data_IF_777812974920
#
_entry.id   IF_777812974920
#
_cell.length_a   1.000
_cell.length_b   1.000
_cell.length_c   1.000
_cell.angle_alpha   90.00
_cell.angle_beta   90.00
_cell.angle_gamma   90.00
#
_symmetry.space_group_name_H-M   'P 1'
#
loop_
_entity.id
_entity.type
_entity.pdbx_description
1 polymer ?
#
# COMPACT_ATOMS: atom_id res chain seq x y z
N UNK A 1 -22.65 2.22 -36.72
CA UNK A 1 -22.25 3.11 -35.33
C UNK A 1 -21.26 2.42 -34.64
N UNK A 2 -20.88 1.54 -34.72
CA UNK A 2 -19.64 1.00 -33.80
C UNK A 2 -18.72 1.66 -33.93
N UNK A 3 -17.71 1.91 -35.23
CA UNK A 3 -16.68 2.73 -35.21
C UNK A 3 -16.67 4.27 -35.24
N UNK A 4 -17.45 4.86 -34.70
CA UNK A 4 -17.80 6.38 -34.38
C UNK A 4 -17.17 6.24 -32.57
N UNK A 5 -18.12 5.19 -32.34
CA UNK A 5 -18.17 4.86 -30.41
C UNK A 5 -16.36 4.45 -30.03
N UNK A 6 -16.04 3.37 -30.86
CA UNK A 6 -14.40 3.40 -31.19
C UNK A 6 -13.60 4.29 -30.83
N UNK A 7 -13.72 5.10 -31.95
CA UNK A 7 -12.93 6.81 -32.02
C UNK A 7 -13.08 7.69 -31.11
N UNK A 8 -14.56 7.86 -30.53
CA UNK A 8 -14.53 8.73 -29.41
C UNK A 8 -14.02 8.07 -28.17
N UNK A 9 -14.31 7.22 -28.07
CA UNK A 9 -13.35 6.15 -26.60
C UNK A 9 -12.03 6.37 -26.73
N UNK A 10 -11.20 6.28 -28.20
CA UNK A 10 -9.72 6.53 -28.08
C UNK A 10 -9.31 8.12 -27.87
N UNK A 11 -9.92 8.81 -28.38
CA UNK A 11 -9.77 10.27 -28.01
C UNK A 11 -9.90 10.50 -26.87
N UNK A 12 -10.92 10.29 -26.13
CA UNK A 12 -10.97 10.55 -24.52
C UNK A 12 -10.25 9.73 -23.65
N UNK A 13 -9.39 8.95 -23.98
CA UNK A 13 -8.33 7.37 -23.55
C UNK A 13 -7.01 8.91 -23.97
N UNK A 14 -6.72 9.64 -24.99
CA UNK A 14 -5.04 10.14 -25.44
C UNK A 14 -5.48 11.13 -24.56
N UNK A 15 -6.79 11.68 -24.25
CA UNK A 15 -7.18 13.28 -23.53
C UNK A 15 -6.35 13.11 -22.27
N UNK A 16 -6.84 11.64 -21.46
CA UNK A 16 -6.82 11.63 -20.11
C UNK A 16 -5.75 11.39 -19.78
N UNK A 17 -4.65 10.82 -20.79
CA UNK A 17 -3.10 10.25 -20.46
C UNK A 17 -2.57 11.44 -20.83
N UNK A 18 -2.62 12.21 -21.69
CA UNK A 18 -1.84 13.55 -21.86
C UNK A 18 -2.23 14.07 -20.22
N UNK A 19 -2.86 14.33 -19.50
CA UNK A 19 -3.27 15.11 -18.58
C UNK A 19 -3.61 14.40 -17.27
N UNK A 20 -2.61 13.11 -16.74
CA UNK A 20 -2.76 12.21 -15.69
C UNK A 20 -2.82 12.67 -14.13
N UNK A 21 -2.18 14.02 -14.26
CA UNK A 21 -2.70 15.05 -12.60
C UNK A 21 -3.81 15.64 -12.28
N UNK A 22 -4.45 15.37 -13.65
CA UNK A 22 -6.05 16.48 -13.61
C UNK A 22 -6.77 15.46 -12.40
N UNK A 23 -6.67 14.57 -12.93
CA UNK A 23 -7.68 13.21 -11.90
C UNK A 23 -7.07 12.82 -10.64
N UNK A 24 -7.66 11.95 -9.74
CA UNK A 24 -7.47 11.91 -8.45
C UNK A 24 -6.97 9.82 -8.88
N UNK A 25 -6.01 9.49 -8.44
CA UNK A 25 -5.74 8.29 -9.27
C UNK A 25 -6.87 7.15 -8.56
N UNK A 26 -7.74 7.63 -7.85
CA UNK A 26 -8.93 6.57 -7.32
C UNK A 26 -10.19 6.60 -8.80
N UNK A 27 -10.00 8.06 -9.24
CA UNK A 27 -10.98 8.42 -10.71
C UNK A 27 -10.62 7.94 -12.24
N UNK A 28 -8.98 7.61 -11.79
CA UNK A 28 -8.03 6.96 -13.09
C UNK A 28 -8.52 5.54 -13.26
N UNK A 29 -8.50 4.97 -11.81
CA UNK A 29 -8.72 3.45 -11.86
C UNK A 29 -10.15 2.66 -12.17
N UNK A 30 -11.15 4.29 -11.57
CA UNK A 30 -12.55 3.92 -12.13
C UNK A 30 -12.68 4.06 -13.48
N UNK A 31 -11.98 5.00 -14.18
CA UNK A 31 -12.24 5.01 -15.51
C UNK A 31 -11.96 3.72 -16.43
N UNK A 32 -10.72 3.55 -15.71
CA UNK A 32 -9.51 1.83 -16.26
C UNK A 32 -10.69 0.90 -15.89
N UNK A 33 -11.31 0.79 -15.30
CA UNK A 33 -11.98 -0.48 -15.04
C UNK A 33 -13.66 -0.75 -15.98
N UNK A 34 -13.79 0.83 -15.38
CA UNK A 34 -15.52 1.47 -16.12
C UNK A 34 -15.77 1.17 -17.49
N UNK A 35 -14.35 1.86 -18.11
CA UNK A 35 -14.41 1.82 -19.99
C UNK A 35 -13.62 0.96 -20.80
N UNK A 36 -12.66 -0.27 -19.51
CA UNK A 36 -12.33 -0.89 -19.88
C UNK A 36 -10.60 -0.29 -20.70
N UNK A 37 -10.11 0.66 -20.21
CA UNK A 37 -9.23 1.27 -20.62
C UNK A 37 -7.87 0.72 -19.79
N UNK A 38 -6.89 -0.49 -19.84
CA UNK A 38 -6.01 -0.49 -19.17
C UNK A 38 -4.39 -0.16 -18.92
N UNK A 39 -3.77 1.03 -19.79
CA UNK A 39 -3.30 1.66 -19.55
C UNK A 39 -3.52 2.48 -18.75
N UNK A 40 -4.70 3.16 -18.09
CA UNK A 40 -5.25 3.61 -16.77
C UNK A 40 -4.67 3.26 -15.55
N UNK A 41 -4.21 1.83 -15.48
CA UNK A 41 -4.18 1.25 -14.19
C UNK A 41 -3.10 1.15 -13.80
N UNK A 42 -2.06 0.60 -14.56
CA UNK A 42 -0.77 0.07 -13.89
C UNK A 42 0.04 1.67 -13.62
N UNK A 43 0.55 2.58 -13.69
CA UNK A 43 1.34 3.58 -13.13
C UNK A 43 0.11 4.43 -12.58
N UNK A 44 -0.89 4.39 -12.11
CA UNK A 44 -2.06 5.07 -11.15
C UNK A 44 -2.46 4.28 -10.16
N UNK A 45 -2.32 2.98 -10.26
CA UNK A 45 -2.10 2.18 -9.03
C UNK A 45 -0.96 2.40 -8.57
N UNK A 46 -0.15 2.87 -8.70
CA UNK A 46 1.17 2.75 -7.83
C UNK A 46 1.22 4.34 -7.57
N UNK A 47 0.42 5.42 -7.83
CA UNK A 47 0.88 6.56 -7.50
C UNK A 47 -0.72 6.61 -6.64
N UNK A 48 -1.48 6.32 -6.49
CA UNK A 48 -2.82 6.13 -5.27
C UNK A 48 -1.69 4.93 -4.21
N UNK A 49 -0.82 4.16 -4.61
CA UNK A 49 -0.12 3.88 -3.07
C UNK A 49 0.83 4.58 -2.45
N UNK A 50 1.00 5.78 -2.93
CA UNK A 50 2.33 7.03 -3.01
C UNK A 50 1.14 7.38 -1.85
N UNK A 51 -0.19 7.52 -1.85
CA UNK A 51 -1.38 8.53 -0.94
C UNK A 51 -1.39 7.70 0.86
N UNK A 52 -1.11 8.50 1.65
CA UNK A 52 -1.54 7.64 2.42
C UNK A 52 -3.23 7.28 2.48
N UNK A 53 -2.92 5.96 3.68
CA UNK A 53 -4.71 5.95 3.82
C UNK A 53 -5.78 6.64 4.00
N UNK A 54 -5.03 7.99 5.37
CA UNK A 54 -5.92 8.49 6.11
C UNK A 54 -6.27 9.93 5.12
N UNK A 55 -6.05 9.77 3.96
CA UNK A 55 -6.26 10.98 2.76
C UNK A 55 -7.17 10.63 1.69
N UNK A 56 -7.48 8.80 1.93
CA UNK A 56 -8.58 8.26 1.03
C UNK A 56 -9.76 8.58 1.67
N UNK A 57 -10.95 9.43 1.08
CA UNK A 57 -12.08 9.48 1.92
C UNK A 57 -12.98 8.55 1.17
N UNK A 58 -14.31 8.26 1.81
CA UNK A 58 -15.22 7.87 1.47
C UNK A 58 -15.76 7.58 0.50
N UNK A 59 -15.47 8.84 -0.56
CA UNK A 59 -15.73 9.13 -1.92
C UNK A 59 -14.97 8.10 -3.03
N UNK A 60 -13.58 8.41 -2.67
CA UNK A 60 -12.61 7.75 -3.30
C UNK A 60 -12.91 6.27 -3.36
N UNK A 61 -13.54 5.65 -2.44
CA UNK A 61 -13.51 3.88 -1.79
C UNK A 61 -14.65 3.76 -2.91
N UNK A 62 -15.61 4.32 -2.81
CA UNK A 62 -16.88 4.35 -3.67
C UNK A 62 -16.63 4.58 -4.82
N UNK A 63 -15.66 5.13 -5.49
CA UNK A 63 -15.69 5.16 -7.13
C UNK A 63 -14.88 4.16 -7.57
N UNK A 64 -13.77 3.76 -7.01
CA UNK A 64 -13.10 2.43 -7.40
C UNK A 64 -14.07 0.80 -6.75
N UNK A 65 -15.15 1.04 -5.97
CA UNK A 65 -15.83 0.16 -6.20
C UNK A 65 -15.14 -1.36 -5.02
N UNK A 66 -15.82 -1.82 -4.60
CA UNK A 66 -15.26 -3.07 -3.33
C UNK A 66 -14.68 -3.47 -3.65
N UNK A 67 -14.22 -3.98 -5.15
CA UNK A 67 -13.06 -5.61 -5.32
C UNK A 67 -12.23 -4.62 -5.65
N UNK A 68 -11.52 -3.85 -6.35
CA UNK A 68 -10.44 -2.63 -6.42
C UNK A 68 -10.17 -1.94 -5.11
N UNK A 69 -11.01 -1.66 -4.13
CA UNK A 69 -10.74 -1.19 -3.09
C UNK A 69 -10.28 -1.90 -1.87
N UNK A 70 -10.57 -3.51 -1.97
CA UNK A 70 -10.28 -4.32 -1.11
C UNK A 70 -8.87 -5.00 -1.46
N UNK A 71 -8.04 -4.97 -3.43
CA UNK A 71 -7.53 -5.29 -3.53
C UNK A 71 -6.30 -4.19 -3.42
N UNK A 72 -6.56 -3.16 -3.15
CA UNK A 72 -5.48 -1.53 -3.14
C UNK A 72 -5.27 -1.52 -1.56
N UNK A 73 -6.44 -2.21 -0.46
CA UNK A 73 -6.25 -2.45 0.77
C UNK A 73 -4.80 -3.46 0.92
N UNK A 74 -5.10 -4.50 0.48
CA UNK A 74 -4.61 -5.96 0.59
C UNK A 74 -2.81 -5.08 0.13
N UNK A 75 -2.70 -4.31 -0.91
CA UNK A 75 -1.40 -4.10 -1.62
C UNK A 75 -0.78 -2.80 -0.75
N UNK A 76 -1.67 -2.16 -0.37
CA UNK A 76 -1.17 -0.90 0.40
C UNK A 76 -0.61 -1.48 1.73
N UNK A 77 -1.37 -2.38 2.75
CA UNK A 77 -0.98 -2.68 3.81
C UNK A 77 -0.06 -4.07 3.60
N UNK A 78 0.97 -4.11 2.26
CA UNK A 78 1.72 -5.21 2.04
C UNK A 78 2.27 -4.21 1.55
N UNK A 79 2.68 -2.90 1.05
CA UNK A 79 3.82 -2.51 0.62
C UNK A 79 4.01 -1.43 2.35
N UNK A 80 3.51 -0.82 2.99
CA UNK A 80 3.59 -0.08 4.11
C UNK A 80 4.83 -1.10 4.90
N UNK A 81 3.94 -2.48 4.82
CA UNK A 81 4.68 -3.18 6.11
C UNK A 81 6.08 -2.98 5.39
N UNK A 82 6.12 -3.43 3.92
CA UNK A 82 7.60 -3.61 3.21
C UNK A 82 8.76 -1.89 3.73
N UNK A 83 7.99 -1.43 3.67
CA UNK A 83 8.50 0.06 3.69
C UNK A 83 9.32 0.28 5.01
N UNK A 84 8.49 0.04 6.18
CA UNK A 84 9.08 0.36 7.56
C UNK A 84 10.04 -0.80 7.54
N UNK A 85 9.82 -1.98 7.19
CA UNK A 85 10.86 -2.97 7.57
C UNK A 85 12.32 -2.20 6.83
N UNK A 86 11.92 -2.08 5.80
CA UNK A 86 13.29 -1.12 5.01
C UNK A 86 13.70 -0.18 5.62
N UNK A 87 12.93 0.86 6.30
CA UNK A 87 13.51 1.85 6.59
C UNK A 87 13.85 1.34 8.12
N UNK A 88 13.48 0.21 8.27
CA UNK A 88 13.79 0.08 10.09
C UNK A 88 12.73 -0.04 11.33
N UNK A 89 11.71 0.56 10.61
CA UNK A 89 10.72 0.72 11.35
C UNK A 89 10.22 -0.31 12.41
N UNK A 90 10.27 -0.60 13.40
CA UNK A 90 9.55 -1.49 14.34
C UNK A 90 7.73 -1.47 13.95
N UNK A 91 7.00 -2.59 13.88
CA UNK A 91 5.74 -2.42 13.65
C UNK A 91 5.29 -1.95 15.21
N UNK A 92 4.21 -1.68 14.99
CA UNK A 92 3.17 -0.44 16.13
C UNK A 92 3.20 -1.98 16.68
N UNK A 93 3.40 -1.60 18.55
CA UNK A 93 3.14 -2.20 19.35
C UNK A 93 1.44 -2.07 20.23
N UNK A 94 0.61 -3.28 20.45
CA UNK A 94 -0.11 -3.21 20.89
C UNK A 94 -0.22 -3.33 22.59
N UNK A 95 -0.44 -2.34 23.20
CA UNK A 95 -0.21 -2.46 24.97
C UNK A 95 -1.36 -2.98 25.51
N UNK A 96 -1.10 -3.85 26.52
CA UNK A 96 -1.81 -4.34 27.25
C UNK A 96 -2.38 -3.05 28.07
N UNK A 97 -4.19 -3.30 28.68
CA UNK A 97 -4.64 -2.22 28.89
C UNK A 97 -4.14 -2.00 30.48
N UNK A 98 -3.50 -2.89 31.07
CA UNK A 98 -2.85 -3.07 31.87
C UNK A 98 -1.45 -2.22 32.14
N UNK A 99 -1.27 -2.00 31.26
CA UNK A 99 0.12 -1.05 30.79
C UNK A 99 0.18 0.17 31.44
N UNK A 100 0.95 0.44 32.35
CA UNK A 100 1.35 1.42 33.37
C UNK A 100 2.32 2.81 32.80
N UNK A 101 3.44 2.52 31.77
CA UNK A 101 3.73 2.93 31.11
C UNK A 101 3.83 2.87 29.53
N UNK A 102 3.36 3.52 28.58
CA UNK A 102 3.35 3.59 27.31
C UNK A 102 4.36 3.71 26.78
N UNK A 103 5.32 4.87 27.20
CA UNK A 103 6.65 5.37 26.04
C UNK A 103 7.31 4.30 26.63
N UNK A 104 8.06 4.00 28.03
CA UNK A 104 9.20 3.12 28.07
C UNK A 104 8.79 1.29 27.82
N UNK A 105 7.68 0.80 27.60
CA UNK A 105 7.19 -0.15 26.68
C UNK A 105 7.00 0.01 24.89
N UNK A 106 7.00 1.30 24.94
CA UNK A 106 7.54 1.53 23.04
C UNK A 106 8.59 1.45 23.20
N UNK A 107 9.45 2.21 23.72
CA UNK A 107 10.89 2.28 23.67
C UNK A 107 11.76 0.91 23.74
N UNK A 108 11.02 -0.15 24.70
CA UNK A 108 11.49 -1.29 25.15
C UNK A 108 11.23 -2.10 23.97
N UNK A 109 10.22 -2.48 23.50
CA UNK A 109 9.81 -2.84 22.04
C UNK A 109 10.64 -2.44 20.92
N UNK A 110 11.07 -1.05 20.60
CA UNK A 110 11.46 -1.06 19.27
C UNK A 110 12.92 -1.65 19.73
N UNK A 111 13.75 -1.35 20.94
CA UNK A 111 14.69 -1.94 21.41
C UNK A 111 15.07 -3.61 20.88
N UNK A 112 14.01 -3.90 21.83
CA UNK A 112 13.63 -5.70 21.44
C UNK A 112 13.78 -5.78 19.90
N UNK A 113 12.66 -5.24 19.48
CA UNK A 113 12.63 -5.33 17.68
C UNK A 113 14.29 -5.10 16.62
N UNK A 114 15.05 -4.08 17.75
CA UNK A 114 16.02 -4.38 16.88
C UNK A 114 17.16 -4.99 16.84
N UNK A 115 16.94 -5.46 17.81
CA UNK A 115 18.02 -6.90 18.54
C UNK A 115 17.43 -7.93 18.28
N UNK A 116 16.31 -8.27 17.72
CA UNK A 116 16.25 -9.57 17.42
C UNK A 116 15.83 -9.09 15.56
N UNK A 117 14.35 -8.91 15.47
CA UNK A 117 14.84 -8.31 13.60
C UNK A 117 14.97 -7.66 12.97
N UNK A 118 15.97 -7.23 13.43
CA UNK A 118 17.15 -5.88 12.73
C UNK A 118 17.95 -7.14 12.28
N UNK A 119 18.48 -7.35 13.51
CA UNK A 119 19.60 -9.11 13.33
C UNK A 119 19.40 -10.05 12.26
N UNK A 120 18.09 -10.63 12.19
CA UNK A 120 17.11 -11.64 11.33
C UNK A 120 16.95 -11.29 9.67
N UNK A 121 16.62 -9.95 9.58
CA UNK A 121 16.16 -9.18 8.35
C UNK A 121 17.55 -8.60 7.78
N UNK A 122 18.83 -7.95 8.75
CA UNK A 122 19.50 -7.29 7.85
C UNK A 122 20.98 -8.32 7.89
N UNK A 123 20.77 -9.49 8.59
CA UNK A 123 21.84 -10.29 8.19
C UNK A 123 22.58 -10.49 6.84
N UNK A 124 23.18 -10.05 6.26
CA UNK A 124 23.77 -10.20 5.17
C UNK A 124 24.19 -11.65 4.36
N UNK A 125 25.01 -12.08 5.68
CA UNK A 125 25.53 -13.43 5.38
C UNK A 125 24.50 -14.58 5.42
N UNK A 126 23.21 -14.72 6.16
CA UNK A 126 21.92 -15.27 5.91
C UNK A 126 20.55 -14.27 5.90
N UNK A 127 20.67 -13.51 5.12
CA UNK A 127 19.02 -13.08 4.57
C UNK A 127 17.96 -13.92 4.96
N UNK A 128 17.20 -13.88 5.84
CA UNK A 128 16.03 -14.72 6.03
C UNK A 128 15.13 -13.79 5.35
N UNK A 129 13.65 -14.50 4.55
CA UNK A 129 12.73 -14.08 4.52
C UNK A 129 12.03 -13.41 5.43
N UNK A 130 10.87 -12.31 5.18
CA UNK A 130 10.15 -12.20 6.59
C UNK A 130 9.16 -12.76 7.37
N UNK A 131 8.91 -13.66 6.63
CA UNK A 131 7.97 -14.66 7.39
C UNK A 131 8.65 -15.50 8.73
N UNK A 132 10.06 -16.30 7.27
CA UNK A 132 10.86 -17.02 8.71
C UNK A 132 11.51 -16.15 9.86
N UNK A 133 11.99 -15.00 9.63
CA UNK A 133 12.57 -13.78 10.31
C UNK A 133 11.65 -14.03 11.32
N UNK A 134 10.40 -13.36 11.42
CA UNK A 134 9.50 -13.38 11.96
C UNK A 134 8.55 -14.84 13.29
N UNK A 135 9.00 -15.78 12.27
CA UNK A 135 8.47 -17.34 12.94
C UNK A 135 10.08 -17.31 13.82
N UNK A 136 10.83 -16.66 13.79
CA UNK A 136 12.55 -16.98 14.65
C UNK A 136 12.71 -15.78 16.06
N UNK A 137 11.96 -15.05 15.69
CA UNK A 137 12.27 -14.09 16.40
C UNK A 137 10.56 -14.14 17.67
N UNK A 138 9.43 -15.08 17.46
CA UNK A 138 8.67 -15.55 17.87
C UNK A 138 9.44 -16.44 19.05
N UNK A 139 10.59 -17.00 18.67
CA UNK A 139 10.64 -18.03 19.11
C UNK A 139 12.10 -17.61 20.28
N UNK A 140 12.37 -16.27 20.17
CA UNK A 140 13.51 -15.99 21.14
C UNK A 140 12.95 -15.41 22.31
#
# INVERSE_FOLDING_TARGET
>A
MLQCSNAIHDYITACILQRPFIFHPSELIYFGTEYDIPPLLGCRFTRLCKIPLIKIKKCHCLLMRSEVFATYIQVKTCLDKHCCMVAGEPPEMQHSNDCQDLVACSEDWRAIWWNGMGWLLLDARNPHSYDDALERFKSL
#
